data_IF_532545601795
#
_entry.id   IF_532545601795
#
_cell.length_a   1.000
_cell.length_b   1.000
_cell.length_c   1.000
_cell.angle_alpha   90.00
_cell.angle_beta   90.00
_cell.angle_gamma   90.00
#
_symmetry.space_group_name_H-M   'P 1'
#
loop_
_entity.id
_entity.type
_entity.pdbx_description
1 polymer ?
#
# COMPACT_ATOMS: atom_id res chain seq x y z
N UNK A 1 -38.50 -1.54 -9.22
CA UNK A 1 -37.81 -0.55 -8.35
C UNK A 1 -36.35 -0.14 -8.41
N UNK A 2 -35.70 0.91 -8.23
CA UNK A 2 -34.82 1.39 -8.37
C UNK A 2 -34.35 1.55 -7.71
N UNK A 3 -33.04 1.44 -7.37
CA UNK A 3 -32.76 1.47 -6.06
C UNK A 3 -32.53 2.89 -5.73
N UNK A 4 -31.82 3.31 -4.57
CA UNK A 4 -31.05 4.88 -4.19
C UNK A 4 -29.58 4.60 -5.50
N UNK A 5 -29.52 5.71 -5.29
CA UNK A 5 -28.38 6.24 -6.56
C UNK A 5 -27.22 4.95 -5.58
N UNK A 6 -26.58 4.38 -6.41
CA UNK A 6 -25.43 3.79 -6.29
C UNK A 6 -26.00 2.41 -6.74
N UNK A 7 -24.86 1.04 -6.76
CA UNK A 7 -25.39 0.01 -7.15
C UNK A 7 -25.84 -0.87 -6.58
N UNK A 8 -26.66 -1.95 -7.47
CA UNK A 8 -27.20 -3.09 -6.30
C UNK A 8 -26.13 -4.05 -5.90
N UNK A 9 -26.09 -4.78 -4.92
CA UNK A 9 -25.32 -5.85 -4.18
C UNK A 9 -24.57 -6.37 -5.29
N UNK A 10 -25.55 -6.76 -6.59
CA UNK A 10 -24.75 -7.81 -7.62
C UNK A 10 -23.84 -7.05 -8.31
N UNK A 11 -23.87 -5.68 -8.53
CA UNK A 11 -22.83 -4.50 -9.54
C UNK A 11 -21.89 -4.10 -8.26
N UNK A 12 -22.14 -4.32 -7.31
CA UNK A 12 -21.09 -4.08 -6.28
C UNK A 12 -20.48 -4.70 -6.43
N UNK A 13 -20.37 -6.19 -6.55
CA UNK A 13 -19.40 -7.01 -6.30
C UNK A 13 -18.94 -7.52 -7.66
N UNK A 14 -19.43 -6.95 -8.94
CA UNK A 14 -18.63 -7.38 -10.34
C UNK A 14 -17.81 -6.12 -9.96
N UNK A 15 -18.01 -4.65 -9.60
CA UNK A 15 -16.72 -3.84 -9.45
C UNK A 15 -16.22 -3.86 -8.85
N UNK A 16 -16.14 -4.29 -7.87
CA UNK A 16 -14.97 -5.26 -6.51
C UNK A 16 -13.76 -5.77 -7.28
N UNK A 17 -14.86 -7.04 -8.08
CA UNK A 17 -13.89 -8.18 -8.81
C UNK A 17 -12.94 -7.29 -10.12
N UNK A 18 -13.51 -6.74 -10.77
CA UNK A 18 -13.20 -5.71 -11.61
C UNK A 18 -11.93 -5.34 -11.29
N UNK A 19 -11.82 -4.16 -10.07
CA UNK A 19 -11.05 -3.98 -9.55
C UNK A 19 -10.01 -4.50 -9.35
N UNK A 20 -10.35 -5.42 -8.58
CA UNK A 20 -9.31 -6.61 -8.01
C UNK A 20 -8.43 -7.16 -8.87
N UNK A 21 -9.17 -7.60 -10.01
CA UNK A 21 -8.43 -8.06 -11.10
C UNK A 21 -7.02 -7.24 -11.60
N UNK A 22 -7.53 -6.18 -12.04
CA UNK A 22 -6.88 -4.81 -12.44
C UNK A 22 -5.98 -4.56 -11.26
N UNK A 23 -6.14 -4.63 -10.37
CA UNK A 23 -4.78 -4.32 -9.21
C UNK A 23 -3.80 -5.42 -8.94
N UNK A 24 -4.64 -6.84 -9.33
CA UNK A 24 -4.04 -8.42 -8.84
C UNK A 24 -4.48 -7.96 -7.12
N UNK A 25 -4.17 -9.78 -6.65
CA UNK A 25 -3.76 -9.91 -5.47
C UNK A 25 -3.16 -9.83 -4.85
N UNK A 26 -3.29 -9.65 -3.44
CA UNK A 26 -2.47 -8.90 -2.51
C UNK A 26 -1.13 -9.60 -2.53
N UNK A 27 -0.83 -11.38 -2.50
CA UNK A 27 0.13 -12.09 -3.09
C UNK A 27 0.63 -11.34 -4.14
N UNK A 28 -0.16 -11.41 -5.47
CA UNK A 28 0.69 -10.81 -6.45
C UNK A 28 1.56 -9.24 -6.58
N UNK A 29 1.12 -8.72 -5.41
CA UNK A 29 2.11 -7.64 -4.94
C UNK A 29 3.16 -7.46 -4.20
N UNK A 30 3.20 -8.85 -3.72
CA UNK A 30 3.90 -8.97 -2.69
C UNK A 30 3.58 -9.18 -1.43
N UNK A 31 2.70 -9.09 -0.90
CA UNK A 31 2.01 -8.70 0.20
C UNK A 31 1.13 -10.54 0.88
N UNK A 32 2.13 -11.88 0.96
CA UNK A 32 2.22 -12.73 0.79
C UNK A 32 1.94 -13.55 2.37
N UNK A 33 1.83 -14.46 2.80
CA UNK A 33 2.64 -15.55 4.20
C UNK A 33 4.03 -14.99 4.45
N UNK A 34 4.78 -14.40 4.02
CA UNK A 34 5.89 -14.58 4.12
C UNK A 34 6.21 -12.87 4.49
N UNK A 35 5.90 -11.97 4.00
CA UNK A 35 5.27 -10.15 4.11
C UNK A 35 4.45 -10.17 5.60
N UNK A 36 3.46 -11.23 6.00
CA UNK A 36 2.62 -11.11 6.65
C UNK A 36 3.56 -11.50 8.10
N UNK A 37 4.19 -12.37 8.46
CA UNK A 37 5.31 -12.35 9.13
C UNK A 37 6.95 -11.23 9.41
N UNK A 38 6.69 -10.84 8.13
CA UNK A 38 7.98 -9.74 8.48
C UNK A 38 7.28 -8.84 8.54
N UNK A 39 6.01 -8.46 8.81
CA UNK A 39 5.12 -6.87 9.34
C UNK A 39 5.19 -7.37 10.81
N UNK A 40 4.83 -8.35 11.20
CA UNK A 40 4.29 -8.60 12.67
C UNK A 40 5.75 -8.78 13.43
N UNK A 41 6.60 -8.91 12.98
CA UNK A 41 8.32 -8.54 13.53
C UNK A 41 8.20 -7.61 13.55
N UNK A 42 8.40 -6.83 12.16
CA UNK A 42 8.30 -5.22 12.26
C UNK A 42 7.75 -4.11 13.77
N UNK A 43 6.32 -4.45 13.09
CA UNK A 43 5.79 -4.23 14.41
C UNK A 43 5.86 -3.80 15.92
N UNK A 44 6.10 -5.47 16.47
CA UNK A 44 6.82 -5.65 17.49
C UNK A 44 8.01 -4.59 17.79
N UNK A 45 9.06 -4.42 16.63
CA UNK A 45 10.38 -3.48 17.33
C UNK A 45 9.82 -2.58 17.45
N UNK A 46 8.85 -1.96 16.44
CA UNK A 46 8.50 -0.35 15.95
C UNK A 46 6.98 -0.64 16.25
N UNK A 47 6.42 -0.67 17.78
CA UNK A 47 5.12 -0.78 17.74
C UNK A 47 4.81 1.02 17.81
N UNK A 48 4.76 1.86 17.81
CA UNK A 48 4.43 3.29 17.43
C UNK A 48 4.56 3.95 16.19
N UNK A 49 3.52 4.52 16.14
CA UNK A 49 3.24 5.63 14.90
C UNK A 49 4.39 6.57 14.56
N UNK A 50 5.39 6.78 14.19
CA UNK A 50 6.23 7.55 13.77
C UNK A 50 5.48 8.91 13.45
N UNK A 51 4.77 9.13 12.99
CA UNK A 51 3.90 10.67 12.50
C UNK A 51 3.35 11.22 13.82
N UNK A 52 2.63 10.41 15.01
CA UNK A 52 1.94 10.56 15.84
C UNK A 52 3.14 10.85 16.97
N UNK A 53 4.21 10.17 16.73
CA UNK A 53 5.53 10.50 17.61
C UNK A 53 5.86 12.08 17.87
N UNK A 54 6.32 12.64 16.49
CA UNK A 54 6.59 13.55 16.16
C UNK A 54 5.72 14.90 16.92
N UNK A 55 4.37 14.23 16.87
CA UNK A 55 3.65 15.35 17.17
C UNK A 55 3.53 15.23 19.02
N UNK A 56 4.22 14.48 19.36
CA UNK A 56 4.40 13.90 20.91
C UNK A 56 3.06 13.60 21.31
N UNK A 57 2.95 12.68 20.80
CA UNK A 57 1.46 11.58 20.98
C UNK A 57 2.29 10.03 20.49
N UNK A 58 1.35 9.34 21.52
CA UNK A 58 1.70 7.99 21.85
C UNK A 58 0.43 6.88 21.22
N UNK A 59 0.82 6.46 19.99
CA UNK A 59 -0.01 5.84 18.95
C UNK A 59 0.28 4.66 18.66
N UNK A 60 -0.16 3.31 18.45
CA UNK A 60 0.38 2.20 18.21
C UNK A 60 0.31 2.34 16.44
N UNK A 61 0.96 1.72 16.31
CA UNK A 61 1.21 1.48 14.48
C UNK A 61 0.51 0.04 14.60
N UNK A 62 -0.14 -0.23 12.96
CA UNK A 62 -0.68 -1.37 12.73
C UNK A 62 -1.04 -1.00 11.27
N UNK A 63 0.13 -0.56 10.75
CA UNK A 63 0.16 -0.83 9.27
C UNK A 63 2.19 -0.75 9.13
N UNK A 64 2.41 -1.60 8.21
CA UNK A 64 4.09 -1.22 7.55
C UNK A 64 4.01 -0.29 6.14
N UNK A 65 4.46 0.56 6.03
CA UNK A 65 4.03 1.32 4.98
C UNK A 65 5.42 1.59 4.44
N UNK A 66 5.37 1.68 3.32
CA UNK A 66 6.73 2.02 2.46
C UNK A 66 6.78 2.92 1.79
N UNK A 67 7.78 3.63 2.30
CA UNK A 67 8.44 5.01 2.09
C UNK A 67 8.67 5.51 0.49
N UNK A 68 9.14 4.56 -0.48
CA UNK A 68 9.17 5.01 -1.41
C UNK A 68 8.36 3.33 -1.80
N UNK A 69 7.30 3.81 -3.16
CA UNK A 69 6.77 2.86 -3.48
C UNK A 69 7.53 1.94 -4.29
N UNK A 70 7.31 0.39 -4.07
CA UNK A 70 7.87 -0.85 -4.36
C UNK A 70 7.97 -1.17 -6.31
N UNK A 71 6.43 -0.91 -6.20
CA UNK A 71 5.95 -1.42 -7.94
C UNK A 71 5.74 -2.32 -8.31
N UNK A 72 6.29 -3.37 -7.40
CA UNK A 72 6.29 -4.91 -7.96
C UNK A 72 5.92 -5.98 -8.04
N UNK A 73 4.13 -5.42 -8.16
CA UNK A 73 3.93 -6.38 -9.18
C UNK A 73 3.65 -5.48 -10.84
N UNK A 74 3.94 -4.70 -10.99
CA UNK A 74 4.41 -3.80 -12.35
C UNK A 74 5.70 -3.94 -12.73
N UNK A 75 7.02 -4.39 -11.87
CA UNK A 75 7.83 -5.13 -12.09
C UNK A 75 8.08 -6.27 -12.68
N UNK A 76 6.98 -7.20 -11.87
CA UNK A 76 6.91 -8.57 -12.66
C UNK A 76 6.49 -8.61 -13.54
N UNK A 77 5.40 -8.01 -14.06
CA UNK A 77 4.70 -7.74 -15.19
C UNK A 77 5.65 -7.53 -16.63
N UNK A 78 6.21 -6.43 -16.24
CA UNK A 78 7.52 -6.05 -17.09
C UNK A 78 8.25 -7.10 -17.72
N UNK A 79 8.72 -8.11 -16.87
CA UNK A 79 9.78 -9.01 -16.65
C UNK A 79 11.20 -8.77 -16.77
N UNK A 80 11.58 -7.39 -16.76
CA UNK A 80 12.21 -6.35 -16.85
C UNK A 80 13.38 -7.06 -15.20
N UNK A 81 14.47 -7.81 -15.30
CA UNK A 81 15.04 -8.26 -14.49
C UNK A 81 15.52 -7.41 -13.58
N UNK A 82 15.97 -5.98 -13.93
CA UNK A 82 16.47 -4.99 -13.18
C UNK A 82 15.57 -4.21 -12.48
N UNK A 83 14.47 -4.27 -12.85
CA UNK A 83 12.76 -3.79 -12.78
C UNK A 83 12.59 -4.27 -11.26
N UNK A 84 12.77 -6.12 -11.49
CA UNK A 84 11.75 -6.40 -10.55
C UNK A 84 13.30 -6.90 -9.24
N UNK A 85 14.86 -6.49 -9.40
CA UNK A 85 15.74 -6.45 -8.45
C UNK A 85 15.42 -5.23 -7.95
N UNK A 86 15.40 -4.22 -8.45
CA UNK A 86 14.84 -3.10 -7.74
C UNK A 86 13.55 -2.67 -6.80
N UNK A 87 12.55 -3.44 -7.86
CA UNK A 87 11.49 -3.63 -6.90
C UNK A 87 11.48 -4.24 -5.40
N UNK A 88 12.32 -5.28 -5.51
CA UNK A 88 12.01 -6.61 -4.35
C UNK A 88 13.42 -5.89 -3.61
N UNK A 89 14.30 -4.84 -3.84
CA UNK A 89 14.80 -3.98 -2.79
C UNK A 89 13.98 -3.13 -2.23
N UNK A 90 13.10 -2.42 -2.78
CA UNK A 90 12.58 -1.63 -2.27
C UNK A 90 11.59 -2.11 -1.16
N UNK A 91 10.78 -3.04 -1.84
CA UNK A 91 10.24 -4.15 -1.05
C UNK A 91 10.30 -4.58 0.66
N UNK A 92 11.81 -5.25 0.29
CA UNK A 92 12.51 -5.74 1.51
C UNK A 92 13.33 -4.84 2.22
N UNK A 93 13.66 -3.62 2.33
CA UNK A 93 14.37 -2.97 2.99
C UNK A 93 13.85 -2.34 3.96
N UNK A 94 13.74 -2.99 5.11
CA UNK A 94 12.95 -2.61 6.51
C UNK A 94 14.01 -1.64 7.36
N UNK A 95 15.19 -1.59 6.70
CA UNK A 95 15.92 -0.20 7.63
C UNK A 95 15.61 1.06 6.62
N UNK A 96 15.56 1.26 5.49
CA UNK A 96 15.29 2.30 4.96
C UNK A 96 13.79 2.65 4.46
N UNK A 97 13.63 2.12 3.78
CA UNK A 97 12.22 1.80 3.61
C UNK A 97 10.90 1.55 4.20
N UNK A 98 10.86 1.18 5.32
CA UNK A 98 9.58 0.69 6.03
C UNK A 98 9.66 1.71 7.18
N UNK A 99 8.21 2.10 7.50
CA UNK A 99 7.88 2.95 8.63
C UNK A 99 6.96 2.50 9.00
N UNK A 100 6.39 2.39 10.79
CA UNK A 100 5.14 2.08 11.16
C UNK A 100 4.45 3.09 11.11
N UNK A 101 3.38 3.11 10.88
CA UNK A 101 2.07 4.21 11.11
C UNK A 101 1.19 3.36 11.93
N UNK A 102 -0.12 4.07 12.48
CA UNK A 102 -1.52 3.88 12.20
C UNK A 102 -2.38 4.39 10.96
N UNK A 103 -3.35 3.64 11.25
CA UNK A 103 -3.92 3.49 9.64
C UNK A 103 -4.08 4.60 9.31
N UNK A 104 -4.84 5.93 10.15
CA UNK A 104 -5.01 7.34 9.93
C UNK A 104 -4.06 7.83 9.02
N UNK A 105 -2.66 8.14 9.92
CA UNK A 105 -1.35 8.66 8.53
C UNK A 105 -1.53 7.92 7.56
N UNK A 106 -1.74 6.59 7.84
CA UNK A 106 -0.82 5.43 6.31
C UNK A 106 -2.13 5.88 5.33
N UNK A 107 -3.29 6.34 5.77
CA UNK A 107 -4.25 6.40 4.97
C UNK A 107 -4.43 8.11 4.20
N UNK A 108 -3.38 8.80 4.80
CA UNK A 108 -3.68 10.06 4.68
C UNK A 108 -2.73 10.05 3.52
N UNK A 109 -1.48 9.52 3.86
CA UNK A 109 -0.12 9.28 2.72
C UNK A 109 -0.59 8.74 1.71
N UNK A 110 -1.22 8.10 1.33
CA UNK A 110 -1.85 6.98 -0.11
C UNK A 110 -2.58 8.26 -0.56
N UNK A 111 -3.57 8.95 -0.27
CA UNK A 111 -4.05 9.86 -1.02
C UNK A 111 -3.49 11.16 -1.43
N UNK A 112 -2.59 11.53 -0.47
CA UNK A 112 -1.33 12.31 -1.03
C UNK A 112 -0.73 12.24 -2.32
N UNK A 113 -0.98 10.95 -2.18
CA UNK A 113 0.39 10.14 -2.74
C UNK A 113 -0.14 10.21 -4.30
N UNK A 114 -1.85 9.70 -4.55
CA UNK A 114 -2.61 9.75 -5.50
C UNK A 114 -3.07 11.04 -6.20
N UNK A 115 -3.11 12.32 -4.96
CA UNK A 115 -3.50 13.83 -5.49
C UNK A 115 -2.41 14.19 -6.48
N UNK A 116 -0.84 13.55 -5.57
CA UNK A 116 0.28 14.65 -6.66
C UNK A 116 0.41 13.95 -7.72
N UNK A 117 0.16 12.37 -8.02
CA UNK A 117 0.25 11.87 -9.40
C UNK A 117 -0.55 11.85 -10.57
N UNK A 118 -2.45 12.52 -9.67
CA UNK A 118 -3.11 13.29 -10.69
C UNK A 118 -2.43 14.64 -11.24
N UNK A 119 -2.11 15.35 -10.25
CA UNK A 119 -1.13 16.33 -11.24
C UNK A 119 -0.31 16.42 -12.41
N UNK A 120 0.80 15.53 -11.43
CA UNK A 120 1.28 15.14 -12.60
C UNK A 120 0.46 14.79 -13.79
N UNK A 121 -0.14 14.07 -14.04
CA UNK A 121 -0.94 13.91 -14.97
C UNK A 121 -1.25 14.79 -15.88
N UNK A 122 -2.07 15.74 -15.04
CA UNK A 122 -3.05 16.94 -16.13
C UNK A 122 -1.71 18.14 -16.40
N UNK A 123 -0.45 17.53 -15.63
CA UNK A 123 0.73 18.70 -16.49
C UNK A 123 1.78 18.04 -17.64
N UNK A 124 1.51 16.67 -17.96
CA UNK A 124 1.80 15.93 -18.96
C UNK A 124 1.14 16.49 -20.12
#
# INVERSE_FOLDING_TARGET
>A
VIDAPGYCEQHKKVVRKQEDERRGTAAERGYDSKWAKARAFYLRKHPLCVYCQRDKRVVAATVVDHITPHRLKEALDSGDEQQIARARTLFWDSANNWQPLCKPHHDGLKQAEERAARRNTRRG
#
